data_IF_088131597642
#
_entry.id   IF_088131597642
#
_cell.length_a   1.000
_cell.length_b   1.000
_cell.length_c   1.000
_cell.angle_alpha   90.00
_cell.angle_beta   90.00
_cell.angle_gamma   90.00
#
_symmetry.space_group_name_H-M   'P 1'
#
loop_
_entity.id
_entity.type
_entity.pdbx_description
1 polymer ?
#
# COMPACT_ATOMS: atom_id res chain seq x y z
N UNK A 1 3.32 -20.08 6.46
CA UNK A 1 2.93 -18.77 6.78
C UNK A 1 4.08 -17.89 7.15
N UNK A 2 3.84 -17.00 6.16
CA UNK A 2 4.69 -15.51 6.67
C UNK A 2 4.43 -14.21 7.20
N UNK A 3 4.94 -14.00 8.53
CA UNK A 3 4.02 -12.29 8.73
C UNK A 3 5.30 -11.59 9.13
N UNK A 4 4.94 -10.12 9.70
CA UNK A 4 5.98 -9.11 9.40
C UNK A 4 5.37 -8.53 10.49
N UNK A 5 6.85 -8.04 11.65
CA UNK A 5 6.45 -7.28 12.52
C UNK A 5 5.93 -5.67 12.36
N UNK A 6 5.74 -5.24 11.11
CA UNK A 6 5.33 -4.06 10.58
C UNK A 6 3.65 -3.81 10.31
N UNK A 7 3.10 -2.81 11.11
CA UNK A 7 3.58 -1.65 11.36
C UNK A 7 3.87 -0.66 12.41
N UNK A 8 2.99 -2.08 13.42
CA UNK A 8 3.55 -1.62 15.28
C UNK A 8 3.28 -2.94 15.67
N UNK A 9 3.53 -2.49 17.26
CA UNK A 9 4.16 -3.89 18.39
C UNK A 9 2.39 -4.72 18.36
N UNK A 10 0.91 -3.72 17.77
CA UNK A 10 0.12 -4.68 17.92
C UNK A 10 -0.14 -5.81 16.73
N UNK A 11 0.40 -5.31 15.89
CA UNK A 11 0.64 -6.16 14.53
C UNK A 11 1.49 -7.78 14.88
N UNK A 12 2.85 -7.19 15.49
CA UNK A 12 3.57 -8.23 16.10
C UNK A 12 3.18 -8.94 17.51
N UNK A 13 2.06 -8.51 18.18
CA UNK A 13 1.58 -9.55 19.29
C UNK A 13 0.09 -10.09 18.40
N UNK A 14 -0.29 -9.74 17.53
CA UNK A 14 -1.55 -9.97 17.52
C UNK A 14 -1.02 -11.37 16.42
N UNK A 15 0.28 -11.32 15.74
CA UNK A 15 0.70 -12.47 14.85
C UNK A 15 1.05 -13.65 15.72
N UNK A 16 1.62 -13.27 16.97
CA UNK A 16 1.81 -14.11 17.32
C UNK A 16 1.11 -14.98 18.20
N UNK A 17 -0.16 -14.32 18.45
CA UNK A 17 -1.20 -15.35 18.92
C UNK A 17 -2.20 -16.37 17.67
N UNK A 18 -1.99 -15.56 16.60
CA UNK A 18 -2.55 -16.13 15.08
C UNK A 18 -1.37 -17.20 14.86
N UNK A 19 -0.07 -17.23 15.19
CA UNK A 19 1.40 -18.21 14.69
C UNK A 19 1.01 -19.28 15.50
N UNK A 20 0.58 -19.18 16.55
CA UNK A 20 0.12 -19.99 17.61
C UNK A 20 -0.52 -21.09 17.59
N UNK A 21 -1.76 -20.58 16.57
CA UNK A 21 -3.14 -21.30 16.50
C UNK A 21 -2.54 -21.91 15.00
N UNK A 22 -2.29 -21.28 14.40
CA UNK A 22 -1.36 -21.86 13.17
C UNK A 22 -0.78 -23.21 13.23
N UNK A 23 0.62 -23.18 13.87
CA UNK A 23 1.84 -24.06 14.74
C UNK A 23 0.71 -25.32 15.16
N UNK A 24 -0.01 -24.95 16.19
CA UNK A 24 -0.51 -26.11 16.87
C UNK A 24 -1.90 -26.67 16.79
N UNK A 25 -2.57 -26.18 15.67
CA UNK A 25 -4.03 -26.92 15.49
C UNK A 25 -3.63 -27.34 13.86
N UNK A 26 -3.54 -26.14 13.16
CA UNK A 26 -3.66 -25.86 11.73
C UNK A 26 -2.57 -27.07 10.79
N UNK A 27 -1.32 -27.34 11.65
CA UNK A 27 -0.05 -27.66 11.24
C UNK A 27 1.12 -27.00 10.40
N UNK A 28 0.16 -25.57 10.19
CA UNK A 28 1.35 -24.45 9.17
C UNK A 28 2.52 -23.70 10.02
N UNK A 29 3.30 -24.11 9.40
CA UNK A 29 4.80 -23.59 10.27
C UNK A 29 4.79 -21.66 9.84
N UNK A 30 5.32 -21.39 10.76
CA UNK A 30 5.44 -20.00 10.64
C UNK A 30 6.61 -19.27 10.88
N UNK A 31 7.28 -18.47 9.95
CA UNK A 31 8.09 -17.30 9.90
C UNK A 31 7.86 -15.93 10.09
N UNK A 32 8.91 -15.10 11.02
CA UNK A 32 8.08 -14.03 11.84
C UNK A 32 9.17 -12.94 10.78
N UNK A 33 8.93 -12.42 9.53
CA UNK A 33 10.16 -11.57 9.13
C UNK A 33 10.37 -9.60 10.04
N UNK A 34 11.45 -9.83 10.77
CA UNK A 34 11.38 -8.88 11.52
C UNK A 34 12.59 -7.51 10.64
N UNK A 35 11.06 -6.67 10.05
CA UNK A 35 11.48 -5.60 9.45
C UNK A 35 12.23 -4.62 10.71
N UNK A 36 13.64 -3.63 10.02
CA UNK A 36 14.20 -3.20 11.23
C UNK A 36 13.96 -2.05 11.34
N UNK A 37 13.62 -1.28 12.23
CA UNK A 37 12.94 0.45 12.76
C UNK A 37 13.52 0.89 11.99
N UNK A 38 15.34 0.90 12.70
CA UNK A 38 16.13 1.84 11.70
C UNK A 38 16.32 1.22 10.60
N UNK A 39 16.82 1.60 9.56
CA UNK A 39 16.93 1.69 8.11
C UNK A 39 17.76 2.37 6.86
N UNK A 40 18.74 3.02 7.75
CA UNK A 40 19.81 3.83 6.88
C UNK A 40 21.03 3.34 7.47
N UNK A 41 21.63 2.75 8.30
CA UNK A 41 22.60 1.89 8.57
C UNK A 41 23.33 0.60 8.05
N UNK A 42 24.35 0.73 7.60
CA UNK A 42 25.04 -0.38 6.92
C UNK A 42 24.95 -1.55 7.56
N UNK A 43 24.79 -1.47 8.85
CA UNK A 43 24.41 -2.90 9.42
C UNK A 43 23.14 -3.52 9.51
N UNK A 44 22.39 -2.80 9.49
CA UNK A 44 20.49 -2.52 9.24
C UNK A 44 20.40 -2.98 7.63
N UNK A 45 21.22 -2.72 6.68
CA UNK A 45 20.90 -3.26 5.64
C UNK A 45 21.24 -4.81 5.41
N UNK A 46 22.52 -4.84 6.11
CA UNK A 46 22.82 -6.48 5.69
C UNK A 46 22.11 -7.54 6.18
N UNK A 47 21.14 -7.16 7.53
CA UNK A 47 20.58 -7.97 8.44
C UNK A 47 19.32 -7.76 7.94
N UNK A 48 18.66 -6.26 6.85
CA UNK A 48 17.49 -6.68 6.27
C UNK A 48 17.60 -7.89 5.41
N UNK A 49 18.40 -7.65 4.40
CA UNK A 49 19.28 -8.34 3.44
C UNK A 49 18.85 -9.87 3.96
N UNK A 50 19.68 -10.30 4.87
CA UNK A 50 19.83 -11.92 5.85
C UNK A 50 17.84 -12.05 6.27
N UNK A 51 17.29 -11.34 6.76
CA UNK A 51 16.09 -11.72 6.87
C UNK A 51 15.03 -11.76 6.02
N UNK A 52 15.01 -11.18 4.77
CA UNK A 52 14.93 -11.40 3.62
C UNK A 52 15.22 -13.32 2.51
N UNK A 53 16.54 -13.28 3.10
CA UNK A 53 16.94 -14.80 2.76
C UNK A 53 16.82 -15.79 3.35
N UNK A 54 16.23 -15.47 4.72
CA UNK A 54 15.70 -16.59 5.79
C UNK A 54 14.29 -17.25 5.40
N UNK A 55 13.68 -15.69 5.13
CA UNK A 55 12.41 -16.00 4.18
C UNK A 55 11.93 -16.59 3.44
N UNK A 56 12.96 -16.68 2.24
CA UNK A 56 12.81 -16.88 1.17
C UNK A 56 13.36 -19.00 1.44
N UNK A 57 14.26 -18.82 1.96
CA UNK A 57 14.73 -20.54 2.11
C UNK A 57 13.86 -20.88 3.48
N UNK A 58 13.04 -20.45 4.08
CA UNK A 58 11.83 -20.79 4.58
C UNK A 58 10.53 -21.36 3.77
N UNK A 59 10.44 -20.75 2.82
CA UNK A 59 9.33 -20.51 1.93
C UNK A 59 9.92 -22.21 1.25
N UNK A 60 11.35 -22.10 0.79
CA UNK A 60 11.41 -23.13 -0.24
C UNK A 60 11.13 -24.33 0.45
N UNK A 61 11.84 -24.41 2.04
CA UNK A 61 11.80 -25.66 2.55
C UNK A 61 10.29 -26.12 2.23
N UNK A 62 9.11 -25.44 3.05
CA UNK A 62 8.01 -25.47 3.69
C UNK A 62 6.95 -25.91 2.15
N UNK A 63 7.31 -25.97 0.96
CA UNK A 63 6.72 -25.49 0.21
C UNK A 63 7.25 -26.54 -1.64
N UNK A 64 8.72 -26.70 -1.13
CA UNK A 64 9.25 -27.49 -2.00
C UNK A 64 9.24 -26.63 -3.00
N UNK A 65 9.09 -25.50 -3.47
CA UNK A 65 9.05 -24.78 -4.47
C UNK A 65 10.49 -24.01 -4.58
N UNK A 66 11.09 -23.23 -5.53
CA UNK A 66 12.14 -22.55 -5.70
C UNK A 66 11.92 -21.08 -6.00
N UNK A 67 12.68 -20.34 -5.18
CA UNK A 67 12.75 -19.18 -5.78
C UNK A 67 13.17 -18.47 -6.75
N UNK A 68 12.08 -17.71 -7.47
CA UNK A 68 12.16 -17.33 -9.27
C UNK A 68 12.44 -15.56 -8.76
N UNK A 69 13.92 -15.01 -8.90
CA UNK A 69 14.40 -13.82 -9.02
C UNK A 69 13.76 -12.88 -10.06
N UNK A 70 13.25 -13.82 -11.16
CA UNK A 70 12.47 -12.80 -12.34
C UNK A 70 11.47 -12.42 -11.72
N UNK A 71 11.00 -13.30 -11.31
CA UNK A 71 9.47 -13.20 -11.53
C UNK A 71 9.75 -12.01 -9.89
N UNK A 72 10.66 -12.20 -9.39
CA UNK A 72 10.28 -11.24 -7.98
C UNK A 72 10.79 -9.64 -8.41
N UNK A 73 11.68 -9.52 -9.38
CA UNK A 73 12.45 -8.14 -10.20
C UNK A 73 11.34 -7.38 -10.81
N UNK A 74 9.81 -8.36 -11.55
CA UNK A 74 9.21 -8.09 -12.26
C UNK A 74 7.87 -7.92 -11.90
N UNK A 75 7.67 -8.18 -10.25
CA UNK A 75 6.80 -7.49 -9.39
C UNK A 75 7.34 -6.28 -8.47
N UNK A 76 8.87 -6.27 -8.36
CA UNK A 76 8.93 -5.21 -8.03
C UNK A 76 9.34 -3.95 -9.02
N UNK A 77 8.79 -3.72 -10.09
CA UNK A 77 8.74 -3.44 -11.18
C UNK A 77 7.28 -2.50 -11.03
N UNK A 78 7.08 -3.81 -11.35
CA UNK A 78 5.34 -3.23 -10.90
C UNK A 78 4.89 -2.44 -9.75
N UNK A 79 5.54 -2.66 -8.52
CA UNK A 79 5.40 -1.86 -7.48
C UNK A 79 5.77 -0.58 -7.91
N UNK A 80 7.05 0.14 -8.32
CA UNK A 80 7.90 0.83 -8.99
C UNK A 80 6.61 2.01 -9.44
N UNK A 81 6.38 1.06 -10.94
CA UNK A 81 5.50 2.03 -11.69
C UNK A 81 3.80 2.54 -10.98
N UNK A 82 3.37 1.55 -10.27
CA UNK A 82 2.63 2.09 -9.25
C UNK A 82 2.90 3.33 -8.74
N UNK A 83 3.93 3.25 -7.35
CA UNK A 83 4.59 4.21 -7.14
C UNK A 83 4.91 5.56 -7.46
N UNK A 84 5.17 5.66 -8.96
CA UNK A 84 5.49 6.46 -9.79
C UNK A 84 4.22 7.26 -9.97
N UNK A 85 2.75 6.52 -10.75
CA UNK A 85 1.91 7.16 -10.98
C UNK A 85 0.88 7.89 -9.45
N UNK A 86 1.01 7.04 -8.86
CA UNK A 86 0.92 7.70 -7.18
C UNK A 86 1.39 9.08 -6.88
N UNK A 87 2.82 9.04 -6.96
CA UNK A 87 3.53 10.50 -6.94
C UNK A 87 2.87 11.18 -8.02
N UNK A 88 2.53 11.63 -9.30
CA UNK A 88 2.22 12.05 -10.12
C UNK A 88 0.72 12.34 -9.51
N UNK A 89 -0.40 11.69 -9.05
CA UNK A 89 -1.49 11.73 -8.75
C UNK A 89 -1.66 12.80 -7.75
N UNK A 90 -0.34 12.76 -6.58
CA UNK A 90 -0.08 13.35 -4.93
C UNK A 90 0.52 15.04 -5.64
N UNK A 91 1.37 14.87 -6.74
CA UNK A 91 2.28 16.38 -7.37
C UNK A 91 0.61 17.49 -8.04
N UNK A 92 -0.56 16.31 -8.41
CA UNK A 92 -1.84 17.31 -8.70
C UNK A 92 -2.21 17.66 -7.98
N UNK A 93 -2.28 17.28 -6.78
CA UNK A 93 -3.28 17.41 -5.28
C UNK A 93 -2.51 18.62 -4.65
N UNK A 94 -1.39 19.31 -4.99
CA UNK A 94 -0.55 20.39 -4.50
C UNK A 94 -1.65 21.58 -5.06
N UNK A 95 -2.39 21.35 -6.09
CA UNK A 95 -2.91 22.40 -6.77
C UNK A 95 -4.40 22.44 -6.38
N UNK A 96 -4.70 23.55 -6.32
CA UNK A 96 -6.37 23.95 -6.61
C UNK A 96 -7.10 22.67 -7.17
N UNK A 97 -7.09 22.27 -8.02
CA UNK A 97 -7.78 21.35 -8.72
C UNK A 97 -7.19 19.53 -8.79
N UNK A 98 -7.25 19.20 -7.84
CA UNK A 98 -6.72 17.71 -7.64
C UNK A 98 -7.44 16.83 -7.61
N UNK A 99 -7.31 15.89 -8.12
CA UNK A 99 -8.22 14.79 -9.03
C UNK A 99 -7.96 13.36 -8.37
N UNK A 100 -6.99 12.33 -7.88
CA UNK A 100 -7.35 11.84 -7.27
C UNK A 100 -6.76 11.84 -5.93
N UNK A 101 -7.87 12.25 -4.44
CA UNK A 101 -7.61 12.53 -3.53
C UNK A 101 -9.23 11.74 -2.50
N UNK A 102 -9.14 12.06 -1.03
CA UNK A 102 -10.12 11.56 -0.36
C UNK A 102 -10.05 9.99 -0.60
N UNK A 103 -11.70 9.20 -0.55
CA UNK A 103 -12.12 8.04 -1.25
C UNK A 103 -11.19 7.20 -1.96
N UNK A 104 -11.07 8.01 -3.22
CA UNK A 104 -10.18 7.20 -4.44
C UNK A 104 -9.25 6.68 -4.29
N UNK A 105 -8.29 7.60 -3.38
CA UNK A 105 -7.09 7.51 -3.88
C UNK A 105 -6.68 6.35 -2.46
N UNK A 106 -7.81 6.59 -1.30
CA UNK A 106 -8.07 5.80 -0.12
C UNK A 106 -7.70 4.11 -0.41
N UNK A 107 -8.85 4.47 -1.31
CA UNK A 107 -9.72 2.56 -2.11
C UNK A 107 -8.02 1.97 -2.92
N UNK A 108 -7.88 3.46 -3.72
CA UNK A 108 -6.49 2.65 -4.39
C UNK A 108 -5.27 1.99 -3.41
N UNK A 109 -4.78 3.12 -2.49
CA UNK A 109 -3.76 2.10 -1.36
C UNK A 109 -4.21 1.41 -0.57
N UNK A 110 -5.69 0.63 -0.40
CA UNK A 110 -5.81 -0.24 -0.19
C UNK A 110 -5.96 -1.46 -1.14
N UNK A 111 -6.30 -1.05 -1.73
CA UNK A 111 -6.28 -2.30 -3.49
C UNK A 111 -4.55 -2.40 -3.44
N UNK A 112 -3.61 -1.54 -4.07
CA UNK A 112 -2.51 -1.88 -3.93
C UNK A 112 -1.82 -2.34 -3.43
N UNK A 113 -2.11 -2.25 -1.80
CA UNK A 113 -1.34 -3.03 -0.38
C UNK A 113 -1.74 -4.06 -0.65
N UNK A 114 -3.37 -4.54 -0.01
CA UNK A 114 -3.92 -5.63 0.51
C UNK A 114 -3.74 -6.24 -0.71
N UNK A 115 -4.60 -6.15 -2.02
CA UNK A 115 -4.67 -7.51 -2.28
C UNK A 115 -3.86 -7.43 -3.78
N UNK A 116 -3.03 -6.66 -4.54
CA UNK A 116 -2.22 -6.45 -5.89
C UNK A 116 -0.41 -6.54 -5.17
N UNK A 117 -0.24 -5.22 -4.81
CA UNK A 117 1.29 -5.34 -4.92
C UNK A 117 2.16 -5.72 -6.13
N UNK A 118 1.76 -5.55 -7.08
CA UNK A 118 3.03 -5.48 -8.09
C UNK A 118 2.81 -7.59 -8.23
N UNK A 119 1.40 -8.30 -7.69
CA UNK A 119 1.45 -9.70 -8.23
C UNK A 119 0.15 -10.21 -9.64
N UNK A 120 -0.42 -8.52 -10.20
CA UNK A 120 -1.54 -8.83 -10.83
C UNK A 120 -1.22 -7.92 -11.99
N UNK A 121 -0.33 -8.39 -13.04
CA UNK A 121 -0.08 -7.74 -14.02
C UNK A 121 -1.06 -6.66 -14.98
N UNK A 122 -1.92 -6.84 -14.76
CA UNK A 122 -3.49 -6.40 -15.23
C UNK A 122 -3.60 -4.89 -14.60
N UNK A 123 -3.12 -4.26 -13.15
CA UNK A 123 -3.05 -3.21 -12.99
C UNK A 123 -2.33 -2.39 -13.29
N UNK A 124 -1.47 -2.40 -14.08
CA UNK A 124 0.06 -2.06 -14.77
C UNK A 124 -1.50 -0.32 -15.65
N UNK A 125 -2.07 -1.81 -16.48
CA UNK A 125 -3.15 -0.68 -17.58
C UNK A 125 -4.56 -0.21 -16.38
N UNK A 126 -4.32 -0.29 -15.37
CA UNK A 126 -5.26 -0.06 -14.82
C UNK A 126 -5.31 1.86 -13.89
N UNK A 127 -3.30 1.40 -13.45
CA UNK A 127 -2.79 2.79 -12.78
C UNK A 127 -2.54 3.53 -14.26
N UNK A 128 -2.65 3.49 -15.67
CA UNK A 128 -2.29 4.26 -16.66
C UNK A 128 -3.98 4.81 -16.82
N UNK A 129 -4.98 4.07 -16.82
CA UNK A 129 -6.16 4.43 -17.06
C UNK A 129 -6.66 5.74 -16.16
N UNK A 130 -6.26 5.19 -15.04
CA UNK A 130 -6.29 6.45 -13.94
C UNK A 130 -5.90 7.89 -14.03
N UNK A 131 -4.30 7.50 -13.99
CA UNK A 131 -3.59 8.73 -14.35
C UNK A 131 -4.64 9.48 -15.94
N UNK A 132 -4.52 8.96 -17.36
CA UNK A 132 -5.16 9.14 -18.29
C UNK A 132 -6.40 10.32 -17.43
N UNK A 133 -6.94 9.81 -16.93
CA UNK A 133 -8.47 9.87 -16.29
C UNK A 133 -8.21 11.59 -15.67
N UNK A 134 -7.36 11.41 -14.47
CA UNK A 134 -6.93 12.27 -13.65
C UNK A 134 -6.06 13.44 -14.38
N UNK A 135 -5.10 13.18 -15.34
CA UNK A 135 -4.86 14.28 -16.49
C UNK A 135 -5.69 15.02 -17.00
N UNK A 136 -6.90 14.11 -17.92
CA UNK A 136 -7.64 14.66 -18.47
C UNK A 136 -8.56 15.67 -17.93
N UNK A 137 -8.89 15.38 -16.43
CA UNK A 137 -9.71 16.51 -15.66
C UNK A 137 -9.15 17.29 -14.83
N UNK A 138 -7.48 17.36 -14.95
CA UNK A 138 -6.83 18.15 -14.52
C UNK A 138 -6.06 19.67 -15.59
N UNK A 139 -6.11 18.61 -16.66
CA UNK A 139 -6.31 19.98 -17.70
C UNK A 139 -7.28 20.70 -17.80
N UNK A 140 -8.70 19.91 -17.59
CA UNK A 140 -9.91 20.61 -17.47
C UNK A 140 -10.11 21.71 -16.41
N UNK A 141 -9.30 21.97 -15.73
CA UNK A 141 -9.56 22.52 -14.01
C UNK A 141 -10.67 21.92 -13.48
N UNK A 142 -11.27 20.44 -14.05
CA UNK A 142 -12.34 19.66 -12.78
C UNK A 142 -12.31 19.90 -11.55
N UNK A 143 -13.50 20.57 -10.94
CA UNK A 143 -13.73 19.56 -9.95
C UNK A 143 -14.62 18.39 -9.64
N UNK A 144 -14.24 18.20 -8.51
CA UNK A 144 -14.91 16.78 -8.05
C UNK A 144 -15.90 17.27 -7.56
N UNK A 145 -16.13 18.36 -6.85
CA UNK A 145 -17.52 19.12 -6.47
C UNK A 145 -17.64 20.14 -6.78
N UNK A 146 -19.13 20.78 -5.89
CA UNK A 146 -18.95 22.01 -6.91
C UNK A 146 -18.56 23.38 -5.97
N UNK A 147 -18.03 22.87 -4.70
CA UNK A 147 -17.33 24.28 -4.15
C UNK A 147 -16.29 23.68 -2.93
N UNK A 148 -15.52 24.23 -3.11
CA UNK A 148 -14.01 23.36 -2.55
C UNK A 148 -13.53 24.96 -1.77
N UNK A 149 -14.01 24.98 -0.49
CA UNK A 149 -14.11 26.05 0.79
C UNK A 149 -12.70 25.97 1.51
N UNK A 150 -12.17 24.72 1.73
CA UNK A 150 -10.54 24.69 2.56
C UNK A 150 -10.35 23.29 1.99
N UNK A 151 -8.77 23.23 2.36
CA UNK A 151 -8.05 22.12 2.41
C UNK A 151 -7.22 21.64 3.37
N UNK A 152 -7.61 20.06 3.49
CA UNK A 152 -6.95 19.54 4.97
C UNK A 152 -6.09 18.30 4.45
N UNK A 153 -5.20 17.92 4.89
CA UNK A 153 -4.45 17.00 5.24
C UNK A 153 -5.42 15.87 6.36
N UNK A 154 -5.88 14.93 5.95
CA UNK A 154 -6.34 13.71 6.91
C UNK A 154 -5.13 13.09 7.36
N UNK A 155 -4.82 12.56 8.29
CA UNK A 155 -3.70 11.75 8.84
C UNK A 155 -4.09 10.73 9.36
N UNK A 156 -3.01 9.75 9.31
CA UNK A 156 -3.51 8.33 9.48
C UNK A 156 -4.28 7.22 9.14
N UNK A 157 -4.55 6.10 9.39
CA UNK A 157 -4.94 4.68 8.64
C UNK A 157 -6.85 5.21 8.25
N UNK A 158 -6.92 5.28 7.56
CA UNK A 158 -8.29 5.59 6.82
C UNK A 158 -9.62 4.45 7.23
N UNK A 159 -10.66 5.13 7.65
CA UNK A 159 -12.24 4.39 8.55
C UNK A 159 -12.48 3.22 7.50
N UNK A 160 -12.51 2.14 7.27
CA UNK A 160 -13.16 0.95 6.39
C UNK A 160 -14.38 1.23 6.87
N UNK A 161 -15.04 1.02 7.56
CA UNK A 161 -16.32 1.90 8.03
C UNK A 161 -16.87 2.76 7.90
N UNK A 162 -16.13 3.75 8.29
CA UNK A 162 -16.61 5.47 7.46
C UNK A 162 -16.12 5.61 6.47
N UNK A 163 -15.94 5.01 4.97
CA UNK A 163 -15.80 5.41 3.77
C UNK A 163 -16.11 6.59 3.52
N UNK A 164 -17.22 7.13 3.36
CA UNK A 164 -18.26 8.26 2.97
C UNK A 164 -18.11 9.43 4.45
N UNK A 165 -17.40 9.47 5.14
CA UNK A 165 -16.30 10.55 5.88
C UNK A 165 -15.73 11.11 5.06
N UNK A 166 -14.93 11.35 4.27
CA UNK A 166 -14.12 11.76 3.39
C UNK A 166 -15.16 12.87 2.25
N UNK A 167 -16.13 11.47 1.91
CA UNK A 167 -17.10 12.27 0.86
C UNK A 167 -17.82 13.58 1.00
N UNK A 168 -18.77 13.23 2.00
CA UNK A 168 -19.45 13.78 3.27
C UNK A 168 -18.20 15.33 3.46
N UNK A 169 -17.37 15.51 3.73
CA UNK A 169 -16.01 16.65 4.53
C UNK A 169 -16.06 17.20 2.70
N UNK A 170 -16.41 16.64 2.06
CA UNK A 170 -16.20 17.27 0.55
C UNK A 170 -17.58 18.06 0.20
N UNK A 171 -18.54 17.39 0.22
CA UNK A 171 -19.68 17.72 -0.61
C UNK A 171 -20.37 18.31 0.57
N UNK A 172 -20.31 18.51 1.77
CA UNK A 172 -21.09 19.02 2.85
C UNK A 172 -20.14 20.54 3.24
N UNK A 173 -19.23 20.11 3.65
CA UNK A 173 -18.54 21.25 3.64
C UNK A 173 -16.95 21.94 3.03
N UNK A 174 -17.59 21.76 1.64
CA UNK A 174 -16.34 21.63 0.93
C UNK A 174 -14.72 21.73 0.95
N UNK A 175 -14.32 20.91 1.82
CA UNK A 175 -12.80 20.25 2.45
C UNK A 175 -12.66 19.52 1.64
N UNK A 176 -11.53 19.66 0.95
CA UNK A 176 -11.05 18.63 0.29
C UNK A 176 -10.22 18.15 0.81
N UNK A 177 -10.28 16.79 1.21
CA UNK A 177 -9.16 15.37 2.13
C UNK A 177 -8.13 15.15 1.09
N UNK A 178 -7.07 15.80 1.49
CA UNK A 178 -5.98 15.63 0.89
C UNK A 178 -5.14 14.20 2.10
N UNK A 179 -4.02 13.76 1.49
CA UNK A 179 -3.17 12.44 1.70
C UNK A 179 -1.82 12.68 1.84
#
# INVERSE_FOLDING_TARGET
AVQCNTTCDGSLLGNGVISKRLELEDGIPVFQLAAPLRHREDDVQDYAAQEIKNAIAFIEEHTGEKWDWKAYFECAERVNYATKCRLEWLEMNKTDYPQVFGSNLALYTETNYMAICGKVPAFREVDRKITQLAERAYRKQKKAANEYRHRAIVWGVQSHFYMDFLVWLLNCWGIVPLT
#
